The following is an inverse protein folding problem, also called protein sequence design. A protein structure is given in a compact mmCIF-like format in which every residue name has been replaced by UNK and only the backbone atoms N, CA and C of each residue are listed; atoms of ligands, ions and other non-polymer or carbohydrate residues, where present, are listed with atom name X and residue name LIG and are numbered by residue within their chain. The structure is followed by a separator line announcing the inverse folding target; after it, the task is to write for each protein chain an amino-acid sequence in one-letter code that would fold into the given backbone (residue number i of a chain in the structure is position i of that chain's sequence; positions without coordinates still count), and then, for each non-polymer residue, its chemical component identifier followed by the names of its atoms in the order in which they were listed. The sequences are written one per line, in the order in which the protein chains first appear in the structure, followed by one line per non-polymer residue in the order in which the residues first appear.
data_IF_475415784106
#
_entry.id   IF_475415784106
#
_cell.length_a   1.000
_cell.length_b   1.000
_cell.length_c   1.000
_cell.angle_alpha   90.00
_cell.angle_beta   90.00
_cell.angle_gamma   90.00
#
_symmetry.space_group_name_H-M   'P 1'
#
loop_
_entity.id
_entity.type
_entity.pdbx_description
1 polymer ?
#
# COMPACT_ATOMS: atom_id res chain seq x y z
N UNK A 1 11.35 2.93 42.24
CA UNK A 1 11.11 4.29 41.77
C UNK A 1 9.96 3.21 40.71
N UNK A 2 8.58 3.52 41.16
CA UNK A 2 7.60 3.17 40.42
C UNK A 2 7.42 4.51 39.47
N UNK A 3 6.69 4.18 38.33
CA UNK A 3 6.73 5.14 37.26
C UNK A 3 5.01 5.21 37.00
N UNK A 4 4.48 6.18 37.70
CA UNK A 4 3.44 6.86 37.67
C UNK A 4 2.79 6.95 36.39
N UNK A 5 1.93 5.76 36.20
CA UNK A 5 0.88 5.81 34.81
C UNK A 5 0.71 6.54 34.65
N UNK A 6 0.63 7.77 34.05
CA UNK A 6 -0.44 9.11 33.81
C UNK A 6 -1.03 8.35 32.48
N UNK A 7 -2.16 8.17 32.82
CA UNK A 7 -3.14 7.62 31.54
C UNK A 7 -3.45 8.83 31.31
N UNK A 8 -3.19 9.41 30.08
CA UNK A 8 -3.17 10.68 29.58
C UNK A 8 -4.77 10.27 28.75
N UNK A 9 -5.73 11.80 28.88
CA UNK A 9 -7.04 11.04 28.66
C UNK A 9 -6.69 11.41 26.84
N UNK A 10 -8.11 10.37 26.66
CA UNK A 10 -8.24 10.18 24.92
C UNK A 10 -9.24 11.72 24.54
N UNK A 11 -8.46 11.79 23.27
CA UNK A 11 -9.39 13.11 22.66
C UNK A 11 -11.03 12.74 23.39
N UNK A 12 -11.43 14.23 23.51
CA UNK A 12 -12.81 14.31 23.42
C UNK A 12 -13.62 13.96 21.76
N UNK A 13 -14.87 13.93 21.86
CA UNK A 13 -15.54 13.66 20.74
C UNK A 13 -15.41 14.26 19.79
N UNK A 14 -14.92 15.79 20.08
CA UNK A 14 -15.44 16.97 19.25
C UNK A 14 -13.77 17.63 18.34
N UNK A 15 -13.11 16.83 19.02
CA UNK A 15 -11.40 17.20 18.68
C UNK A 15 -11.02 15.95 17.69
N UNK A 16 -11.68 14.59 18.66
CA UNK A 16 -11.56 13.38 17.54
C UNK A 16 -12.61 13.18 16.35
N UNK A 17 -13.25 14.23 16.20
CA UNK A 17 -13.98 14.17 14.76
C UNK A 17 -13.13 15.59 13.85
N UNK A 18 -12.99 16.76 14.50
CA UNK A 18 -12.02 17.20 13.27
C UNK A 18 -10.91 16.48 12.72
N UNK A 19 -10.01 15.81 13.98
CA UNK A 19 -8.82 14.88 12.96
C UNK A 19 -9.17 13.74 12.26
N UNK A 20 -10.51 13.21 12.43
CA UNK A 20 -11.20 12.07 11.36
C UNK A 20 -11.43 12.91 10.25
N UNK A 21 -12.07 13.38 10.00
CA UNK A 21 -12.64 14.65 9.39
C UNK A 21 -11.55 14.98 8.08
N UNK A 22 -10.44 15.72 9.17
CA UNK A 22 -9.29 15.88 8.19
C UNK A 22 -8.49 14.74 7.80
N UNK A 23 -8.31 13.33 8.14
CA UNK A 23 -7.61 12.64 7.40
C UNK A 23 -8.33 12.03 6.93
N UNK A 24 -9.76 11.77 6.59
CA UNK A 24 -10.77 11.43 5.60
C UNK A 24 -10.22 12.52 3.86
N UNK A 25 -10.51 13.51 4.76
CA UNK A 25 -10.52 14.64 3.39
C UNK A 25 -9.03 14.14 2.78
N UNK A 26 -8.03 13.90 3.56
CA UNK A 26 -6.57 14.48 2.80
C UNK A 26 -6.27 12.94 2.40
N UNK A 27 -6.50 11.35 3.08
CA UNK A 27 -6.37 10.47 2.66
C UNK A 27 -7.87 9.85 2.09
N UNK A 28 -8.90 9.69 1.83
CA UNK A 28 -10.15 9.21 2.44
C UNK A 28 -10.10 7.46 3.45
N UNK A 29 -9.14 7.73 3.99
CA UNK A 29 -9.07 6.38 5.30
C UNK A 29 -10.17 7.14 6.26
N UNK A 30 -10.83 6.19 7.03
CA UNK A 30 -11.91 6.13 7.78
C UNK A 30 -11.35 5.94 9.07
N UNK A 31 -11.49 6.76 9.77
CA UNK A 31 -10.90 5.97 11.57
C UNK A 31 -12.20 6.40 12.21
N UNK A 32 -13.18 5.05 13.14
CA UNK A 32 -13.95 4.58 14.00
C UNK A 32 -13.80 5.45 15.60
N UNK A 33 -14.39 5.62 16.09
CA UNK A 33 -14.36 5.53 17.54
C UNK A 33 -13.61 4.76 18.23
N UNK A 34 -13.81 3.34 17.72
CA UNK A 34 -13.05 2.52 18.28
C UNK A 34 -11.67 2.37 18.35
N UNK A 35 -11.15 3.24 17.36
CA UNK A 35 -9.73 3.85 16.95
C UNK A 35 -9.22 5.15 17.42
N UNK A 36 -9.97 5.96 18.60
CA UNK A 36 -10.19 7.01 19.65
C UNK A 36 -8.39 6.79 20.06
N UNK A 37 -8.03 6.07 20.92
CA UNK A 37 -6.81 5.70 21.95
C UNK A 37 -5.67 5.76 20.76
N UNK A 38 -5.74 5.28 19.78
CA UNK A 38 -5.20 4.56 18.38
C UNK A 38 -4.27 5.99 17.84
N UNK A 39 -5.34 7.36 17.63
CA UNK A 39 -5.15 8.45 17.04
C UNK A 39 -4.42 9.35 18.20
N UNK A 40 -4.94 9.26 18.90
CA UNK A 40 -4.63 9.55 20.35
C UNK A 40 -3.02 10.00 21.01
N UNK A 41 -2.82 8.71 20.91
CA UNK A 41 -1.45 8.30 21.46
C UNK A 41 -0.42 8.73 19.85
N UNK A 42 -1.01 8.71 18.80
CA UNK A 42 0.11 9.47 17.42
C UNK A 42 0.06 11.04 17.65
N UNK A 43 -1.26 11.66 17.67
CA UNK A 43 -0.99 12.82 17.59
C UNK A 43 -0.08 13.62 18.93
N UNK A 44 -0.64 12.75 20.15
CA UNK A 44 0.11 13.13 21.45
C UNK A 44 2.06 13.27 21.22
N UNK A 45 2.17 11.88 20.89
CA UNK A 45 3.78 11.95 21.12
C UNK A 45 4.26 12.70 19.61
N UNK A 46 3.52 13.40 18.60
CA UNK A 46 4.06 14.41 17.56
C UNK A 46 4.10 16.19 18.69
N UNK A 47 2.74 16.10 19.19
CA UNK A 47 2.68 17.24 19.66
C UNK A 47 3.85 17.61 20.98
N UNK A 48 3.82 16.72 21.08
CA UNK A 48 4.86 16.64 22.50
C UNK A 48 6.95 16.74 21.63
N UNK A 49 6.80 16.44 20.48
CA UNK A 49 8.47 16.81 19.88
C UNK A 49 8.04 17.90 19.22
N UNK A 50 6.62 18.55 19.22
CA UNK A 50 6.67 20.19 18.87
C UNK A 50 6.91 20.99 19.88
N UNK A 51 6.83 20.82 21.27
CA UNK A 51 6.59 21.62 21.74
C UNK A 51 4.97 21.76 22.04
N UNK A 52 3.95 21.44 21.62
CA UNK A 52 2.87 21.61 21.46
C UNK A 52 1.83 20.78 22.81
N UNK A 53 1.10 21.68 23.77
CA UNK A 53 0.73 20.77 24.88
C UNK A 53 -0.92 20.80 24.98
N UNK A 54 -1.59 20.58 23.91
CA UNK A 54 -2.78 20.22 23.69
C UNK A 54 -3.07 19.57 22.00
N UNK A 55 -3.97 18.83 21.76
CA UNK A 55 -4.31 18.78 20.65
C UNK A 55 -4.91 19.42 19.86
N UNK A 56 -5.70 20.24 20.29
CA UNK A 56 -6.30 21.58 19.79
C UNK A 56 -4.66 22.20 19.35
N UNK A 57 -4.00 22.79 19.91
CA UNK A 57 -2.88 23.31 19.58
C UNK A 57 -2.30 22.44 18.13
N UNK A 58 -1.79 21.35 18.44
CA UNK A 58 -1.78 20.65 17.14
C UNK A 58 -2.47 20.48 15.95
N UNK A 59 -3.82 20.68 16.37
CA UNK A 59 -4.58 20.63 15.00
C UNK A 59 -4.78 22.03 14.51
N UNK A 60 -4.53 22.88 15.10
CA UNK A 60 -4.61 24.39 14.70
C UNK A 60 -2.88 24.29 13.68
N UNK A 61 -1.49 23.81 13.82
CA UNK A 61 -0.63 23.68 13.87
C UNK A 61 -0.35 23.11 12.09
N UNK A 62 -1.09 22.06 12.35
CA UNK A 62 -1.35 21.06 11.17
C UNK A 62 -1.66 21.76 10.33
N UNK A 63 -2.89 22.71 10.77
CA UNK A 63 -3.92 23.49 9.56
C UNK A 63 -3.65 24.86 9.07
N UNK A 64 -2.80 25.63 9.91
CA UNK A 64 -2.49 26.87 9.93
C UNK A 64 -0.93 27.01 9.22
N UNK A 65 -0.30 26.36 9.67
CA UNK A 65 1.33 26.72 9.70
C UNK A 65 1.64 26.66 8.55
N UNK A 66 2.55 27.89 8.29
CA UNK A 66 3.53 27.91 6.98
C UNK A 66 4.17 27.03 6.52
N UNK A 67 4.49 25.98 7.30
CA UNK A 67 5.29 24.48 6.94
C UNK A 67 4.05 23.65 7.12
N UNK A 68 3.19 23.56 6.89
CA UNK A 68 1.92 22.67 7.37
C UNK A 68 1.97 21.72 5.87
N UNK A 69 2.32 21.80 4.64
CA UNK A 69 2.61 20.54 4.24
C UNK A 69 3.52 19.27 4.58
N UNK A 70 4.78 19.66 5.07
CA UNK A 70 6.03 19.05 5.64
C UNK A 70 5.06 18.14 6.60
N UNK A 71 3.96 18.88 7.55
CA UNK A 71 3.91 18.46 8.56
C UNK A 71 2.70 17.37 8.06
N UNK A 72 1.92 17.82 7.34
CA UNK A 72 0.69 16.50 7.23
C UNK A 72 1.45 15.37 6.63
N UNK A 73 2.40 15.73 5.78
CA UNK A 73 3.11 14.33 5.22
C UNK A 73 3.49 13.49 6.55
N UNK A 74 3.84 14.35 7.31
CA UNK A 74 4.83 13.34 8.79
C UNK A 74 3.40 13.60 9.61
N UNK A 75 2.19 13.81 9.37
CA UNK A 75 1.28 13.42 10.08
C UNK A 75 0.28 12.20 9.90
N UNK A 76 0.04 11.79 8.08
CA UNK A 76 0.24 10.76 7.26
C UNK A 76 0.93 9.58 7.91
N UNK A 77 2.44 10.00 7.38
CA UNK A 77 3.22 8.96 8.23
C UNK A 77 3.26 8.33 9.23
N UNK A 78 2.46 9.06 10.41
CA UNK A 78 2.60 8.13 11.44
C UNK A 78 0.81 8.11 12.37
N UNK A 79 -0.15 8.15 11.10
CA UNK A 79 -1.30 7.48 11.54
C UNK A 79 -1.75 6.26 10.37
N UNK A 80 -0.67 6.47 9.48
CA UNK A 80 -0.98 5.02 8.36
C UNK A 80 0.07 3.41 9.07
N UNK A 81 -0.60 2.48 8.59
CA UNK A 81 -1.00 1.35 9.59
C UNK A 81 0.74 0.36 7.71
N UNK A 82 1.49 0.26 8.69
CA UNK A 82 2.36 -0.19 7.83
C UNK A 82 2.67 -1.71 8.22
N UNK A 83 2.22 -2.60 8.17
CA UNK A 83 1.77 -4.22 8.26
C UNK A 83 2.10 -4.89 6.98
N UNK A 84 3.48 -4.99 6.78
CA UNK A 84 3.79 -6.05 5.73
C UNK A 84 4.70 -7.11 5.75
N UNK A 85 4.99 -7.78 4.95
CA UNK A 85 5.89 -8.88 4.68
C UNK A 85 6.27 -9.43 3.84
N UNK A 86 7.39 -10.19 3.39
CA UNK A 86 7.80 -10.61 2.03
C UNK A 86 6.72 -12.56 1.97
N UNK A 87 6.17 -12.02 1.06
CA UNK A 87 5.15 -13.84 0.70
C UNK A 87 4.40 -13.55 1.82
N UNK A 88 3.82 -12.44 1.89
CA UNK A 88 2.02 -12.46 2.71
C UNK A 88 1.20 -13.27 2.00
N UNK A 89 0.56 -13.79 2.69
CA UNK A 89 -0.28 -14.89 2.04
C UNK A 89 -0.16 -15.77 0.94
N UNK A 90 0.89 -16.90 1.09
CA UNK A 90 1.40 -18.07 0.43
C UNK A 90 0.43 -18.56 -0.52
N UNK A 91 -0.89 -18.80 -0.38
CA UNK A 91 -1.58 -19.67 -1.19
C UNK A 91 -1.65 -18.21 -2.41
N UNK A 92 -2.08 -16.76 -1.91
CA UNK A 92 -2.50 -16.15 -3.26
C UNK A 92 -1.21 -15.70 -3.93
N UNK A 93 0.14 -15.89 -3.31
CA UNK A 93 1.18 -15.38 -3.80
C UNK A 93 1.57 -16.82 -4.64
N UNK A 94 1.18 -17.75 -4.69
CA UNK A 94 1.51 -19.10 -5.41
C UNK A 94 0.25 -19.37 -6.56
N UNK A 95 -0.82 -19.02 -6.34
CA UNK A 95 -1.76 -18.41 -7.37
C UNK A 95 -1.23 -17.22 -8.42
N UNK A 96 -1.11 -16.06 -7.70
CA UNK A 96 -0.41 -15.31 -8.73
C UNK A 96 0.64 -15.41 -9.53
N UNK A 97 1.52 -16.94 -9.06
CA UNK A 97 2.86 -17.08 -9.87
C UNK A 97 2.22 -18.09 -11.09
N UNK A 98 1.46 -18.59 -10.80
CA UNK A 98 1.44 -19.74 -11.47
C UNK A 98 -0.07 -19.57 -12.64
N UNK A 99 -1.24 -18.82 -11.99
CA UNK A 99 -2.34 -18.85 -13.01
C UNK A 99 -2.15 -17.38 -13.35
N UNK A 100 -1.29 -16.20 -13.11
CA UNK A 100 -1.47 -15.04 -13.82
C UNK A 100 -0.23 -14.97 -14.28
N UNK A 101 0.95 -14.81 -13.58
CA UNK A 101 2.40 -14.11 -13.87
C UNK A 101 2.99 -15.29 -14.90
N UNK A 102 3.15 -16.71 -14.88
CA UNK A 102 3.09 -17.42 -16.09
C UNK A 102 2.61 -17.24 -17.74
N UNK A 103 1.58 -17.29 -17.37
CA UNK A 103 0.69 -17.38 -18.48
C UNK A 103 0.96 -15.92 -19.32
N UNK A 104 0.97 -14.87 -18.58
CA UNK A 104 1.31 -13.07 -18.97
C UNK A 104 2.57 -13.70 -19.41
N UNK A 105 4.06 -13.82 -18.66
CA UNK A 105 5.29 -14.09 -19.42
C UNK A 105 4.96 -14.66 -20.96
N UNK A 106 4.10 -16.06 -20.67
CA UNK A 106 4.79 -16.78 -21.89
C UNK A 106 3.79 -15.93 -22.93
N UNK A 107 2.50 -14.85 -22.86
CA UNK A 107 1.87 -14.07 -24.35
C UNK A 107 2.95 -13.01 -24.13
N UNK A 108 3.10 -12.13 -23.35
CA UNK A 108 4.04 -11.35 -23.71
C UNK A 108 5.82 -11.72 -24.32
N UNK A 109 6.26 -12.58 -24.34
CA UNK A 109 7.78 -12.71 -24.64
C UNK A 109 8.41 -11.81 -25.48
N UNK A 110 9.53 -11.46 -25.02
CA UNK A 110 10.04 -10.31 -25.58
C UNK A 110 9.60 -8.79 -25.69
N UNK A 111 8.50 -8.93 -25.11
CA UNK A 111 8.31 -7.52 -24.59
C UNK A 111 8.27 -7.07 -23.25
N UNK A 112 7.31 -6.56 -22.97
CA UNK A 112 7.40 -5.50 -21.45
C UNK A 112 6.34 -5.85 -20.40
N UNK A 113 6.38 -6.23 -19.63
CA UNK A 113 5.20 -6.34 -18.13
C UNK A 113 5.49 -4.75 -17.26
N UNK A 114 4.25 -4.81 -17.29
CA UNK A 114 4.23 -3.35 -16.48
C UNK A 114 3.67 -3.53 -15.00
N UNK A 115 4.10 -3.63 -14.03
CA UNK A 115 3.09 -4.17 -12.39
C UNK A 115 3.31 -2.93 -11.42
N UNK A 116 1.99 -2.74 -10.97
CA UNK A 116 1.89 -1.64 -10.07
C UNK A 116 1.32 -2.63 -8.50
N UNK A 117 2.10 -2.00 -7.66
CA UNK A 117 1.71 -2.25 -6.30
C UNK A 117 1.45 -1.18 -5.98
N UNK A 118 0.28 -1.00 -5.50
CA UNK A 118 -0.76 0.43 -4.92
C UNK A 118 -0.89 0.23 -3.64
N UNK A 119 -0.48 1.24 -2.63
CA UNK A 119 0.15 0.80 -1.30
C UNK A 119 0.57 -0.12 -0.91
N UNK A 120 2.25 -0.02 -1.01
CA UNK A 120 2.99 -0.50 -1.21
C UNK A 120 3.99 -0.88 0.43
N UNK A 121 3.68 -0.06 1.26
CA UNK A 121 4.07 0.20 2.41
C UNK A 121 5.72 -0.23 2.33
N UNK A 122 6.33 -0.87 2.86
CA UNK A 122 7.83 -1.14 3.09
C UNK A 122 8.48 -1.50 1.56
N UNK A 123 7.52 -1.79 0.22
CA UNK A 123 8.31 -2.87 -0.71
C UNK A 123 7.90 -4.31 -0.60
N UNK A 124 7.53 -4.87 0.49
CA UNK A 124 7.73 -6.33 0.69
C UNK A 124 7.10 -6.96 -0.70
N UNK A 125 5.90 -6.31 -0.83
CA UNK A 125 5.37 -7.07 -2.12
C UNK A 125 5.60 -6.75 -3.30
N UNK A 126 6.74 -5.56 -3.78
CA UNK A 126 6.96 -4.84 -4.58
C UNK A 126 8.61 -6.63 -5.09
N UNK A 127 9.71 -6.37 -3.88
CA UNK A 127 10.19 -7.28 -3.84
C UNK A 127 9.96 -8.62 -4.21
N UNK A 128 9.08 -9.05 -3.50
CA UNK A 128 8.34 -10.88 -3.62
C UNK A 128 7.93 -10.91 -5.14
N UNK A 129 7.21 -10.02 -5.65
CA UNK A 129 7.32 -10.21 -7.03
C UNK A 129 8.62 -10.17 -7.82
N UNK A 130 9.42 -9.05 -7.61
CA UNK A 130 10.51 -9.21 -8.62
C UNK A 130 11.48 -10.72 -8.25
N UNK A 131 11.65 -11.35 -7.20
CA UNK A 131 11.98 -12.77 -7.05
C UNK A 131 11.13 -13.69 -7.37
N UNK A 132 10.18 -13.55 -7.86
CA UNK A 132 9.25 -14.48 -8.26
C UNK A 132 9.73 -14.29 -10.07
N UNK A 133 9.53 -13.58 -10.23
CA UNK A 133 10.61 -13.12 -12.01
C UNK A 133 11.72 -13.63 -12.10
N UNK A 134 12.43 -13.68 -10.68
CA UNK A 134 14.40 -14.40 -10.55
C UNK A 134 14.27 -15.69 -10.90
N UNK A 135 13.19 -16.18 -9.48
CA UNK A 135 13.15 -17.63 -9.30
C UNK A 135 13.07 -18.84 -10.41
N UNK A 136 11.98 -18.02 -11.64
CA UNK A 136 11.08 -18.72 -12.55
C UNK A 136 12.19 -18.16 -13.79
N UNK A 137 13.20 -17.41 -13.97
CA UNK A 137 13.86 -17.45 -14.74
C UNK A 137 13.43 -16.35 -16.04
N UNK A 138 12.25 -15.94 -15.49
CA UNK A 138 11.36 -15.28 -16.71
C UNK A 138 12.00 -13.54 -17.08
N UNK A 139 12.89 -13.42 -16.42
CA UNK A 139 13.44 -11.90 -17.18
C UNK A 139 14.48 -12.16 -18.36
N UNK A 140 14.58 -13.33 -18.67
CA UNK A 140 14.84 -13.82 -20.10
C UNK A 140 14.45 -13.67 -21.24
N UNK A 141 13.05 -13.69 -20.56
CA UNK A 141 11.39 -13.69 -21.83
C UNK A 141 11.06 -12.48 -21.65
N UNK A 142 10.92 -11.72 -20.50
CA UNK A 142 10.61 -10.23 -20.67
C UNK A 142 10.99 -8.88 -19.92
N UNK A 143 10.95 -7.83 -20.32
CA UNK A 143 11.51 -7.04 -19.66
C UNK A 143 10.28 -6.57 -18.28
N UNK A 144 10.73 -6.43 -17.11
CA UNK A 144 9.92 -6.27 -15.77
C UNK A 144 10.11 -4.59 -15.47
N UNK A 145 9.05 -4.04 -15.58
CA UNK A 145 8.93 -3.03 -15.18
C UNK A 145 8.07 -3.00 -14.11
N UNK A 146 8.24 -2.86 -12.59
CA UNK A 146 7.86 -2.84 -11.58
C UNK A 146 7.63 -1.02 -10.34
N UNK A 147 6.69 -1.29 -10.75
CA UNK A 147 6.32 0.27 -9.25
C UNK A 147 5.92 0.13 -8.00
N UNK A 148 6.40 0.55 -7.02
CA UNK A 148 5.81 0.44 -5.69
C UNK A 148 5.29 1.77 -5.44
N UNK A 149 3.65 1.82 -4.57
CA UNK A 149 3.19 3.27 -4.18
C UNK A 149 2.75 3.43 -3.05
N UNK A 150 2.90 4.42 -2.56
CA UNK A 150 2.32 4.48 -0.91
C UNK A 150 2.16 6.16 -0.54
N UNK A 151 1.15 5.93 0.40
CA UNK A 151 0.76 7.59 0.67
C UNK A 151 1.78 8.25 1.73
N UNK A 152 2.50 7.21 2.28
CA UNK A 152 3.73 7.65 3.03
C UNK A 152 4.75 7.75 2.64
N UNK A 153 5.25 8.80 2.54
CA UNK A 153 7.12 8.55 2.20
C UNK A 153 7.62 8.44 3.02
N UNK A 154 7.75 7.68 4.90
CA UNK A 154 8.50 7.25 5.16
C UNK A 154 8.96 5.85 4.45
N UNK A 155 7.42 5.26 4.32
CA UNK A 155 7.38 4.20 4.03
C UNK A 155 8.03 3.88 2.57
N UNK A 156 8.08 4.77 1.79
CA UNK A 156 8.60 4.88 0.16
C UNK A 156 10.43 4.83 0.82
N UNK A 157 10.49 5.77 1.35
CA UNK A 157 12.07 5.69 1.66
C UNK A 157 12.40 4.59 2.25
N UNK A 158 11.53 3.75 3.47
CA UNK A 158 12.29 2.74 3.72
C UNK A 158 11.99 1.48 2.57
N UNK A 159 10.57 1.31 1.97
CA UNK A 159 10.85 0.72 0.71
C UNK A 159 12.18 0.88 -0.19
N UNK A 160 12.58 1.88 -0.66
CA UNK A 160 14.08 2.04 -1.31
C UNK A 160 15.17 1.68 -0.47
N UNK A 161 15.25 1.91 0.50
CA UNK A 161 16.42 1.45 1.64
C UNK A 161 16.64 0.28 1.61
N UNK A 162 15.35 -0.25 1.65
CA UNK A 162 15.04 -2.30 1.83
C UNK A 162 15.76 -2.62 3.05
N UNK A 163 15.78 -1.85 4.17
CA UNK A 163 16.58 -2.71 5.34
C UNK A 163 15.72 -3.44 6.06
N UNK A 164 15.25 -4.42 6.55
CA UNK A 164 13.88 -5.18 6.81
C UNK A 164 14.17 -5.76 8.03
N UNK A 165 13.32 -6.54 9.22
CA UNK A 165 13.73 -6.74 10.43
C UNK A 165 13.59 -8.43 9.82
N UNK A 166 13.71 -9.77 10.54
CA UNK A 166 14.06 -10.86 10.50
C UNK A 166 12.07 -11.27 10.76
N UNK A 167 11.40 -10.63 11.17
CA UNK A 167 9.79 -10.74 10.85
C UNK A 167 9.49 -10.55 9.12
N UNK A 168 9.80 -9.57 8.57
CA UNK A 168 9.87 -9.01 7.40
C UNK A 168 10.23 -10.16 6.76
N UNK A 169 11.16 -10.53 6.87
CA UNK A 169 11.87 -11.64 6.36
C UNK A 169 11.68 -13.04 6.21
N UNK A 170 10.93 -13.40 7.27
CA UNK A 170 10.41 -14.83 7.74
C UNK A 170 10.54 -15.84 6.75
N UNK A 171 9.33 -15.34 5.83
CA UNK A 171 9.09 -16.44 4.93
C UNK A 171 9.71 -16.48 3.46
N UNK A 172 11.18 -15.34 3.65
CA UNK A 172 11.97 -15.88 2.14
C UNK A 172 12.18 -16.85 2.19
N UNK A 173 12.52 -17.46 1.12
CA UNK A 173 13.22 -19.18 0.86
C UNK A 173 14.44 -18.52 1.06
N UNK A 174 15.12 -19.38 1.63
CA UNK A 174 16.64 -19.92 2.06
C UNK A 174 17.38 -19.45 1.01
N UNK A 175 17.34 -19.76 -0.45
CA UNK A 175 18.06 -19.51 -1.28
C UNK A 175 17.98 -18.39 -1.32
N UNK A 176 17.03 -17.70 -1.66
CA UNK A 176 16.96 -16.39 -2.18
C UNK A 176 17.54 -15.20 -0.90
N UNK A 177 16.99 -15.27 0.48
CA UNK A 177 17.39 -15.03 1.54
C UNK A 177 19.38 -14.83 1.42
N UNK A 178 19.95 -16.11 1.46
CA UNK A 178 20.80 -16.35 1.07
C UNK A 178 21.69 -15.27 0.29
N UNK A 179 21.27 -15.64 -1.07
CA UNK A 179 21.68 -14.78 -2.64
C UNK A 179 21.61 -13.38 -2.25
N UNK A 180 20.58 -12.83 -1.35
CA UNK A 180 19.82 -11.23 -1.64
C UNK A 180 19.82 -10.57 -0.70
N UNK A 181 20.28 -10.97 0.69
CA UNK A 181 20.31 -10.34 2.12
C UNK A 181 21.39 -10.59 2.62
N UNK A 182 21.97 -9.44 3.30
CA UNK A 182 23.23 -9.20 3.79
C UNK A 182 22.69 -9.20 5.44
N UNK A 183 23.24 -9.53 6.09
CA UNK A 183 22.94 -9.62 7.98
C UNK A 183 23.44 -8.23 8.25
N UNK A 184 22.79 -7.63 9.05
CA UNK A 184 23.30 -6.50 10.03
C UNK A 184 23.09 -6.68 11.10
N UNK A 185 23.73 -5.35 11.60
CA UNK A 185 23.64 -5.22 13.49
C UNK A 185 22.55 -5.15 13.94
N UNK A 186 21.32 -5.30 15.29
CA UNK A 186 20.19 -5.17 15.42
C UNK A 186 19.36 -6.07 15.39
N UNK A 187 19.25 -7.47 14.42
CA UNK A 187 18.79 -7.91 13.69
C UNK A 187 17.73 -7.53 12.77
N UNK A 188 18.61 -6.65 12.00
CA UNK A 188 18.18 -6.36 10.63
C UNK A 188 18.95 -6.59 9.71
N UNK A 189 17.87 -6.86 8.24
CA UNK A 189 18.85 -7.02 6.72
C UNK A 189 18.35 -6.30 5.73
N UNK A 190 19.77 -6.16 5.12
CA UNK A 190 19.61 -5.37 4.12
C UNK A 190 19.50 -6.28 2.62
N UNK A 191 18.45 -5.61 1.92
CA UNK A 191 18.02 -6.28 0.25
C UNK A 191 19.50 -5.75 -0.47
N UNK A 192 20.37 -6.80 -1.26
CA UNK A 192 20.87 -6.06 -1.83
C UNK A 192 20.53 -5.19 -3.34
N UNK A 193 21.83 -4.19 -3.90
CA UNK A 193 21.58 -2.93 -4.97
C UNK A 193 20.73 -3.38 -6.05
N UNK A 194 21.39 -4.65 -6.60
CA UNK A 194 20.92 -5.74 -8.06
C UNK A 194 19.88 -5.53 -7.86
N UNK A 195 18.67 -6.25 -6.77
CA UNK A 195 17.50 -6.22 -6.77
C UNK A 195 16.41 -4.55 -6.05
N UNK A 196 17.16 -4.21 -5.17
CA UNK A 196 16.26 -2.60 -5.21
C UNK A 196 16.68 -1.58 -6.42
N UNK A 197 17.52 -1.97 -7.33
CA UNK A 197 17.83 -1.11 -8.97
C UNK A 197 16.54 -1.31 -9.81
N UNK A 198 15.87 -2.80 -9.68
CA UNK A 198 15.08 -3.04 -10.22
C UNK A 198 13.65 -2.79 -10.02
N UNK A 199 13.11 -1.94 -8.86
CA UNK A 199 12.02 -1.12 -8.51
C UNK A 199 12.25 0.35 -8.58
N UNK A 200 11.29 0.51 -8.93
CA UNK A 200 10.96 2.05 -8.56
C UNK A 200 9.73 2.66 -7.79
N UNK A 201 10.25 3.26 -6.79
CA UNK A 201 9.21 3.66 -5.44
C UNK A 201 8.40 5.53 -5.73
N UNK A 202 7.17 5.80 -5.62
CA UNK A 202 6.45 6.70 -5.16
C UNK A 202 5.79 6.95 -4.37
N UNK A 203 5.65 8.27 -3.82
CA UNK A 203 4.49 8.96 -3.02
C UNK A 203 3.59 8.96 -3.90
N UNK A 204 2.19 8.93 -3.61
CA UNK A 204 1.06 8.58 -4.24
C UNK A 204 0.06 8.46 -3.10
N UNK A 205 -0.80 9.17 -3.29
CA UNK A 205 -2.36 9.02 -2.68
C UNK A 205 -3.54 8.36 -4.09
N UNK A 206 -3.72 7.09 -3.41
CA UNK A 206 -4.89 6.80 -4.43
C UNK A 206 -6.01 7.06 -4.16
N UNK A 207 -6.76 8.21 -3.86
CA UNK A 207 -7.42 9.29 -3.81
C UNK A 207 -7.53 10.16 -4.55
N UNK A 208 -5.99 10.55 -5.28
CA UNK A 208 -6.18 11.40 -6.16
C UNK A 208 -5.88 11.02 -7.74
N UNK A 209 -6.92 11.31 -8.36
CA UNK A 209 -6.87 10.67 -9.88
C UNK A 209 -5.39 11.19 -10.65
N UNK A 210 -4.98 12.49 -10.62
CA UNK A 210 -3.44 13.42 -11.12
C UNK A 210 -2.18 12.03 -10.69
N UNK A 211 -2.12 12.05 -8.98
CA UNK A 211 -1.19 11.27 -9.28
C UNK A 211 -1.13 9.98 -9.67
N UNK A 212 -2.24 8.93 -10.07
CA UNK A 212 -2.02 8.20 -9.84
C UNK A 212 -2.45 7.82 -11.48
N UNK A 213 -2.54 8.70 -12.42
CA UNK A 213 -2.81 8.70 -13.64
C UNK A 213 -1.15 9.02 -14.10
N UNK A 214 -0.42 9.73 -13.15
CA UNK A 214 1.28 10.15 -13.29
C UNK A 214 1.74 8.83 -13.91
N UNK A 215 1.31 7.84 -13.10
CA UNK A 215 2.10 6.60 -13.01
C UNK A 215 1.75 5.65 -14.07
N UNK A 216 0.76 6.10 -15.48
CA UNK A 216 0.77 5.66 -16.45
C UNK A 216 0.30 4.40 -16.51
N UNK A 217 -0.38 2.95 -18.06
CA UNK A 217 -0.45 1.90 -17.58
C UNK A 217 -0.43 0.92 -17.12
N UNK A 218 -0.62 -0.38 -16.74
CA UNK A 218 -0.13 -1.48 -16.10
C UNK A 218 -1.16 -2.30 -16.37
N UNK A 219 -0.06 -3.84 -16.71
CA UNK A 219 -0.56 -4.81 -16.79
C UNK A 219 -1.27 -5.76 -15.92
N UNK A 220 -0.58 -5.54 -14.67
CA UNK A 220 -1.38 -5.89 -13.34
C UNK A 220 -1.33 -5.02 -12.35
N UNK A 221 -1.75 -4.80 -11.52
CA UNK A 221 -2.22 -3.40 -10.46
C UNK A 221 -2.22 -4.50 -9.12
N UNK A 222 -1.45 -5.00 -8.21
CA UNK A 222 -1.39 -4.91 -6.62
C UNK A 222 -2.36 -3.90 -5.60
N UNK A 223 -3.46 -3.77 -5.33
CA UNK A 223 -4.16 -3.53 -4.43
C UNK A 223 -4.22 -4.05 -3.06
N UNK A 224 -3.66 -4.88 -2.77
CA UNK A 224 -3.91 -5.90 -1.29
C UNK A 224 -4.17 -5.11 -0.21
N UNK A 225 -4.40 -5.31 0.75
CA UNK A 225 -4.84 -4.97 2.39
C UNK A 225 -5.05 -3.46 2.78
N UNK A 226 -5.86 -2.68 1.96
CA UNK A 226 -5.37 -1.10 1.75
C UNK A 226 -7.11 -0.79 1.65
N UNK A 227 -7.57 -1.47 0.88
CA UNK A 227 -9.22 -0.99 0.68
C UNK A 227 -10.14 -1.23 1.96
N UNK A 228 -9.35 -2.13 2.74
CA UNK A 228 -10.43 -2.50 4.19
C UNK A 228 -10.37 -0.92 5.06
N UNK A 229 -9.16 0.10 4.79
CA UNK A 229 -9.02 1.41 5.53
C UNK A 229 -10.34 2.30 4.49
N UNK A 230 -10.64 2.30 3.78
CA UNK A 230 -11.87 3.22 3.06
C UNK A 230 -13.41 2.69 3.17
N UNK A 231 -14.09 4.27 3.48
CA UNK A 231 -15.76 3.64 3.05
C UNK A 231 -16.22 3.39 2.06
N UNK A 232 -17.39 3.05 1.84
CA UNK A 232 -18.65 2.74 -0.04
C UNK A 232 -17.20 4.44 -0.75
N UNK A 233 -17.54 5.30 -0.11
CA UNK A 233 -17.51 6.21 -1.13
C UNK A 233 -15.72 6.14 -1.45
N UNK A 234 -15.22 6.23 -0.86
CA UNK A 234 -13.82 6.44 -0.75
C UNK A 234 -13.13 5.23 -1.67
N UNK A 235 -13.13 4.08 -1.17
CA UNK A 235 -13.48 2.69 -1.97
C UNK A 235 -13.24 3.07 -3.84
N UNK A 236 -15.14 3.43 -3.73
CA UNK A 236 -15.34 3.88 -5.16
C UNK A 236 -14.19 4.21 -5.63
N UNK A 237 -14.37 5.68 -5.24
CA UNK A 237 -12.72 6.85 -6.29
C UNK A 237 -11.88 6.05 -6.07
N UNK A 238 -11.15 5.18 -5.32
CA UNK A 238 -9.86 4.47 -5.25
C UNK A 238 -10.02 3.39 -6.41
N UNK A 239 -11.18 2.81 -6.60
CA UNK A 239 -11.36 2.01 -7.91
C UNK A 239 -11.54 2.09 -8.97
N UNK A 240 -12.14 3.93 -9.41
CA UNK A 240 -12.24 4.71 -10.94
C UNK A 240 -10.63 4.72 -10.99
N UNK A 241 -9.85 5.43 -10.10
CA UNK A 241 -8.34 5.96 -9.86
C UNK A 241 -7.39 4.63 -10.81
N UNK A 242 -7.90 3.34 -9.87
CA UNK A 242 -6.95 2.09 -10.00
C UNK A 242 -7.21 2.00 -11.82
N UNK A 243 -8.61 2.28 -12.19
CA UNK A 243 -9.62 1.66 -13.23
C UNK A 243 -8.52 2.00 -14.54
N UNK A 244 -8.48 3.75 -14.13
CA UNK A 244 -7.54 4.36 -15.10
C UNK A 244 -6.06 4.05 -15.59
N UNK A 245 -6.25 3.63 -14.55
CA UNK A 245 -4.29 2.89 -14.67
C UNK A 245 -4.00 1.88 -15.10
N UNK A 246 -5.26 1.37 -15.91
CA UNK A 246 -5.08 -0.47 -16.17
C UNK A 246 -5.22 0.02 -17.71
N UNK A 247 -4.13 -1.55 -18.20
CA UNK A 247 -4.47 -1.34 -19.47
C UNK A 247 -5.96 -2.32 -19.98
N UNK A 248 -6.35 -2.74 -21.38
CA UNK A 248 -8.19 -3.47 -21.28
C UNK A 248 -7.80 -4.54 -21.17
N UNK A 249 -6.63 -5.47 -21.27
CA UNK A 249 -6.66 -6.74 -20.51
C UNK A 249 -6.11 -7.56 -19.15
N UNK A 250 -5.30 -6.19 -18.19
CA UNK A 250 -5.12 -6.14 -17.32
C UNK A 250 -6.10 -6.86 -16.31
N UNK A 251 -5.50 -7.05 -14.75
CA UNK A 251 -6.04 -7.54 -14.05
C UNK A 251 -5.52 -6.78 -12.42
N UNK A 252 -6.84 -6.50 -11.77
CA UNK A 252 -6.55 -6.02 -10.33
C UNK A 252 -6.57 -7.26 -8.66
N UNK A 253 -5.93 -7.30 -8.70
CA UNK A 253 -5.47 -8.05 -7.39
C UNK A 253 -5.50 -7.46 -6.07
N UNK A 254 -6.55 -8.05 -5.11
CA UNK A 254 -7.19 -7.47 -3.74
C UNK A 254 -6.07 -8.55 -2.96
N UNK A 255 -6.22 -8.14 -1.45
CA UNK A 255 -5.86 -8.98 -0.43
C UNK A 255 -7.63 -9.99 -0.45
N UNK A 256 -6.54 -10.93 0.23
CA UNK A 256 -7.54 -12.55 0.78
C UNK A 256 -8.60 -11.81 1.30
N UNK A 257 -8.95 -10.95 2.45
CA UNK A 257 -10.23 -10.47 2.76
C UNK A 257 -10.66 -9.58 2.64
N UNK A 258 -10.25 -9.10 1.26
CA UNK A 258 -11.62 -8.02 0.63
C UNK A 258 -11.71 -8.38 -0.47
N UNK A 259 -12.57 -7.94 -1.00
CA UNK A 259 -14.02 -8.07 -2.41
C UNK A 259 -14.39 -6.96 -2.64
N UNK A 260 -14.63 -7.06 -4.34
CA UNK A 260 -15.42 -5.61 -4.94
C UNK A 260 -17.22 -6.63 -5.06
N UNK A 261 -17.46 -7.29 -4.17
CA UNK A 261 -19.11 -7.11 -4.70
C UNK A 261 -19.85 -6.17 -4.73
N UNK A 262 -19.69 -5.13 -4.38
CA UNK A 262 -20.38 -3.45 -4.49
C UNK A 262 -19.40 -2.96 -5.23
N UNK A 263 -19.14 -3.26 -6.05
CA UNK A 263 -18.32 -2.24 -7.43
C UNK A 263 -18.06 -3.32 -8.39
N UNK A 264 -19.00 -4.02 -9.17
CA UNK A 264 -19.00 -5.23 -10.46
C UNK A 264 -19.28 -4.21 -11.26
N UNK A 265 -19.58 -2.85 -11.37
CA UNK A 265 -20.22 -2.01 -12.29
C UNK A 265 -18.67 -1.41 -12.56
N UNK A 266 -17.33 -1.47 -11.87
CA UNK A 266 -16.03 -0.97 -12.17
C UNK A 266 -15.19 -2.30 -12.18
N UNK A 267 -15.68 -3.18 -11.42
CA UNK A 267 -14.91 -4.23 -11.76
C UNK A 267 -15.34 -6.47 -11.96
N UNK A 268 -15.27 -6.83 -12.56
CA UNK A 268 -15.72 -8.07 -12.63
C UNK A 268 -14.98 -9.34 -12.24
N UNK A 269 -15.52 -10.46 -11.04
CA UNK A 269 -14.40 -11.15 -10.93
C UNK A 269 -13.86 -12.19 -11.43
N UNK A 270 -12.55 -12.54 -11.57
CA UNK A 270 -12.49 -13.99 -12.18
C UNK A 270 -12.43 -15.22 -11.55
N UNK A 271 -13.91 -15.95 -11.51
CA UNK A 271 -13.58 -16.98 -10.62
C UNK A 271 -12.32 -18.11 -11.01
N UNK A 272 -12.03 -18.32 -11.89
CA UNK A 272 -11.33 -18.96 -12.36
C UNK A 272 -9.77 -18.81 -11.75
N UNK A 273 -9.35 -17.70 -11.12
CA UNK A 273 -8.28 -17.25 -10.49
C UNK A 273 -8.91 -16.61 -9.01
N UNK A 274 -9.82 -17.58 -8.39
CA UNK A 274 -10.17 -17.08 -7.21
C UNK A 274 -9.35 -17.00 -6.15
N UNK A 275 -8.07 -17.62 -5.56
CA UNK A 275 -7.40 -17.69 -4.89
C UNK A 275 -6.40 -16.43 -5.07
N UNK A 276 -5.81 -16.47 -6.33
CA UNK A 276 -5.48 -15.12 -6.36
C UNK A 276 -6.69 -13.17 -5.96
N UNK A 277 -7.99 -13.93 -6.04
CA UNK A 277 -8.84 -12.44 -5.63
C UNK A 277 -8.07 -11.35 -6.61
N UNK A 278 -8.77 -12.47 -8.35
CA UNK A 278 -8.73 -11.11 -8.95
C UNK A 278 -9.48 -10.80 -9.74
N UNK A 279 -9.22 -9.45 -10.25
CA UNK A 279 -10.67 -8.97 -11.28
C UNK A 279 -10.04 -8.09 -12.24
N UNK A 280 -10.81 -8.26 -13.90
CA UNK A 280 -11.31 -7.52 -14.59
C UNK A 280 -11.68 -5.82 -14.93
N UNK A 281 -11.53 -4.93 -15.92
CA UNK A 281 -12.23 -4.21 -16.09
C UNK A 281 -13.87 -4.39 -16.08
N UNK A 282 -14.76 -3.83 -15.64
CA UNK A 282 -16.06 -4.00 -16.18
C UNK A 282 -16.31 -3.54 -17.96
N UNK A 283 -16.74 -4.65 -18.70
CA UNK A 283 -17.09 -3.48 -19.97
C UNK A 283 -17.64 -2.10 -19.80
N UNK A 284 -17.29 -1.39 -20.98
CA UNK A 284 -18.10 0.22 -21.21
C UNK A 284 -19.29 -0.14 -21.17
N UNK A 285 -20.36 1.06 -20.60
CA UNK A 285 -21.58 0.56 -20.42
C UNK A 285 -22.20 -0.01 -19.05
N UNK A 286 -21.48 -0.37 -18.62
CA UNK A 286 -22.12 -1.06 -16.80
C UNK A 286 -22.23 0.11 -15.74
N UNK A 287 -21.72 0.94 -16.18
CA UNK A 287 -21.37 2.56 -14.92
C UNK A 287 -23.39 2.61 -14.90
N UNK A 288 -24.23 2.27 -15.42
CA UNK A 288 -25.89 3.24 -15.28
C UNK A 288 -26.44 1.26 -14.82
N UNK A 289 -26.73 1.17 -13.77
CA UNK A 289 -27.87 0.26 -13.37
C UNK A 289 -28.07 0.67 -11.63
N UNK A 290 -27.46 1.72 -11.37
CA UNK A 290 -28.37 2.50 -9.96
C UNK A 290 -29.05 3.56 -9.78
N UNK A 291 -30.48 3.14 -10.38
CA UNK A 291 -31.29 4.12 -9.56
C UNK A 291 -31.69 3.58 -8.40
#
# INVERSE_FOLDING_TARGET
MQASGITRPTMDGTIFKKYTDFIYDKTGIRFEETKNYFLTSKVLRRSEKLGLDSYEAYYHYLTTNVDRRKEVEKFIDIITIHETFFYRNQPQIESFEKDILAPLVARKKGGKIRIWSAACSTGDEVYTTIFQFIWNGWLKDVSLEITGSDISHQAVEDARKGVYTEYAVRNVPPEIKNKYFTQMEGRQTALSDEIKKMASFKVVNLKEPSQTRALGKFDIVLCRNVLIYFDSAAKEQVLWNIYDTMEDNSLLLVGHSENLYGFKHIFQAQKELSNSFAYKKAPPGTEKLHV
#
